data_IF_209563586745
#
_entry.id   IF_209563586745
#
_cell.length_a   1.000
_cell.length_b   1.000
_cell.length_c   1.000
_cell.angle_alpha   90.00
_cell.angle_beta   90.00
_cell.angle_gamma   90.00
#
_symmetry.space_group_name_H-M   'P 1'
#
loop_
_entity.id
_entity.type
_entity.pdbx_description
1 polymer ?
#
# COMPACT_ATOMS: atom_id res chain seq x y z
N UNK A 1 -2.51 -3.79 -6.86
CA UNK A 1 -2.12 -2.97 -5.61
C UNK A 1 -0.86 -1.60 -5.98
N UNK A 2 -0.25 -1.85 -7.45
CA UNK A 2 0.69 -0.97 -7.65
C UNK A 2 -0.29 -0.07 -8.96
N UNK A 3 -1.21 -0.31 -9.84
CA UNK A 3 -1.41 0.20 -10.58
C UNK A 3 -1.58 1.92 -10.67
N UNK A 4 -1.92 2.25 -8.98
CA UNK A 4 -1.86 3.55 -8.72
C UNK A 4 -0.89 4.59 -8.33
N UNK A 5 -0.13 4.00 -8.04
CA UNK A 5 1.03 4.05 -7.09
C UNK A 5 1.83 5.08 -8.30
N UNK A 6 2.85 5.90 -8.11
CA UNK A 6 3.97 6.66 -8.88
C UNK A 6 4.97 5.42 -9.55
N UNK A 7 5.03 5.94 -10.96
CA UNK A 7 5.74 5.33 -11.90
C UNK A 7 7.04 4.81 -10.79
N UNK A 8 7.54 3.49 -11.24
CA UNK A 8 8.58 2.97 -10.70
C UNK A 8 9.00 2.48 -9.21
N UNK A 9 7.73 3.05 -8.30
CA UNK A 9 7.68 2.76 -7.14
C UNK A 9 7.79 1.17 -6.99
N UNK A 10 8.87 0.56 -6.45
CA UNK A 10 9.14 -0.84 -6.36
C UNK A 10 7.92 -1.47 -5.10
N UNK A 11 7.45 -2.45 -6.01
CA UNK A 11 6.32 -3.45 -4.97
C UNK A 11 6.88 -4.62 -5.43
N UNK A 12 6.29 -5.35 -4.39
CA UNK A 12 6.85 -6.62 -4.49
C UNK A 12 5.35 -7.69 -3.85
N UNK A 13 4.35 -7.96 -4.28
CA UNK A 13 3.48 -8.50 -3.95
C UNK A 13 2.65 -9.89 -4.92
N UNK A 14 1.81 -10.35 -3.83
CA UNK A 14 0.80 -11.84 -4.56
C UNK A 14 -0.47 -11.64 -4.48
N UNK A 15 -1.32 -11.29 -5.31
CA UNK A 15 -2.38 -11.19 -5.40
C UNK A 15 -3.46 -12.90 -5.28
N UNK A 16 -4.62 -12.82 -4.79
CA UNK A 16 -5.32 -13.70 -4.58
C UNK A 16 -6.49 -13.75 -4.54
N UNK A 17 -7.66 -14.57 -5.35
CA UNK A 17 -9.07 -14.55 -5.60
C UNK A 17 -9.52 -15.84 -5.40
N UNK A 18 -10.58 -15.11 -4.69
CA UNK A 18 -11.69 -16.86 -4.41
C UNK A 18 -13.35 -15.79 -4.72
N UNK A 19 -14.35 -16.41 -4.85
CA UNK A 19 -15.60 -16.00 -4.66
C UNK A 19 -16.18 -14.66 -4.05
N UNK A 20 -15.90 -13.62 -4.53
CA UNK A 20 -16.56 -12.53 -3.87
C UNK A 20 -15.20 -11.98 -3.02
N UNK A 21 -14.20 -12.47 -3.41
CA UNK A 21 -13.04 -11.69 -2.45
C UNK A 21 -11.71 -11.58 -3.26
N UNK A 22 -11.10 -10.66 -3.17
CA UNK A 22 -9.50 -10.54 -3.86
C UNK A 22 -8.64 -9.84 -2.76
N UNK A 23 -7.26 -10.29 -2.64
CA UNK A 23 -6.31 -9.89 -1.47
C UNK A 23 -5.35 -9.41 -2.39
N UNK A 24 -4.78 -8.60 -1.86
CA UNK A 24 -3.08 -7.90 -2.22
C UNK A 24 -2.54 -8.19 -1.10
N UNK A 25 -0.84 -8.68 -0.87
CA UNK A 25 -0.02 -9.08 0.55
C UNK A 25 1.29 -8.26 -0.64
N UNK A 26 1.66 -7.32 0.20
CA UNK A 26 3.10 -7.40 -0.48
C UNK A 26 4.13 -6.15 0.35
N UNK A 27 5.25 -5.94 -0.20
CA UNK A 27 5.75 -5.22 0.61
C UNK A 27 5.97 -3.79 -0.62
N UNK A 28 5.52 -2.53 -0.12
CA UNK A 28 5.92 -1.05 -0.82
C UNK A 28 7.40 -0.77 -0.71
N UNK A 29 8.30 -0.26 -1.29
CA UNK A 29 9.22 0.52 -0.75
C UNK A 29 9.34 2.26 -0.97
N UNK A 30 9.19 2.76 0.00
CA UNK A 30 9.21 3.88 -0.22
C UNK A 30 10.24 4.96 -0.68
N UNK A 31 9.93 6.07 -0.80
CA UNK A 31 10.89 6.74 -1.62
C UNK A 31 12.66 6.97 -0.48
N UNK A 32 11.92 6.89 0.42
CA UNK A 32 13.42 7.14 1.70
C UNK A 32 14.11 5.89 1.58
N UNK A 33 13.44 5.29 0.80
CA UNK A 33 14.10 3.63 1.25
C UNK A 33 13.23 2.76 2.12
N UNK A 34 12.38 3.08 3.30
CA UNK A 34 11.77 2.43 4.12
C UNK A 34 11.16 1.46 3.15
N UNK A 35 10.53 0.30 3.47
CA UNK A 35 9.32 -0.73 2.94
C UNK A 35 8.44 -1.00 4.28
N UNK A 36 7.58 -0.91 3.74
CA UNK A 36 6.28 -0.88 4.08
C UNK A 36 5.40 -2.49 3.62
N UNK A 37 5.31 -3.14 4.60
CA UNK A 37 4.05 -4.42 4.62
C UNK A 37 2.65 -3.91 4.70
N UNK A 38 1.96 -4.57 3.36
CA UNK A 38 0.77 -4.24 2.80
C UNK A 38 -0.35 -5.71 3.17
N UNK A 39 -1.26 -5.65 3.56
CA UNK A 39 -2.23 -6.46 3.32
C UNK A 39 -3.49 -6.10 3.17
N UNK A 40 -4.24 -6.36 1.70
CA UNK A 40 -5.07 -5.54 1.09
C UNK A 40 -6.61 -6.69 0.90
N UNK A 41 -7.60 -6.93 1.68
CA UNK A 41 -8.40 -7.47 1.45
C UNK A 41 -10.23 -6.97 0.91
N UNK A 42 -10.57 -7.36 -0.23
CA UNK A 42 -11.67 -6.72 -0.88
C UNK A 42 -12.37 -7.73 -1.03
N UNK A 43 -13.53 -7.36 -0.85
CA UNK A 43 -14.39 -7.96 -0.42
C UNK A 43 -16.22 -7.53 -1.19
N UNK A 44 -16.50 -8.70 -2.04
CA UNK A 44 -17.84 -8.05 -2.85
C UNK A 44 -17.35 -6.76 -3.82
N UNK A 45 -18.93 -5.80 -4.58
CA UNK A 45 -18.39 -4.93 -5.24
C UNK A 45 -17.71 -5.29 -6.80
N UNK A 46 -17.80 -4.71 -7.63
CA UNK A 46 -17.89 -4.50 -9.37
C UNK A 46 -16.39 -4.69 -9.28
N UNK A 47 -15.42 -3.68 -8.98
CA UNK A 47 -13.93 -3.65 -9.34
C UNK A 47 -13.22 -3.72 -8.25
N UNK A 48 -12.67 -5.02 -7.91
CA UNK A 48 -11.73 -5.12 -6.60
C UNK A 48 -10.78 -5.14 -6.77
N UNK A 49 -9.72 -5.26 -8.08
CA UNK A 49 -8.75 -4.75 -8.21
C UNK A 49 -8.36 -3.36 -8.40
N UNK A 50 -9.20 -2.22 -8.67
CA UNK A 50 -9.51 -0.77 -8.59
C UNK A 50 -9.59 -0.48 -7.11
N UNK A 51 -10.20 -0.88 -6.25
CA UNK A 51 -10.35 -1.18 -5.17
C UNK A 51 -8.95 -0.79 -4.44
N UNK A 52 -8.27 -2.26 -4.55
CA UNK A 52 -7.04 -2.68 -4.11
C UNK A 52 -6.10 -1.63 -4.58
N UNK A 53 -5.83 -1.22 -5.79
CA UNK A 53 -5.19 -0.09 -5.77
C UNK A 53 -5.42 1.28 -5.31
N UNK A 54 -6.77 1.83 -5.01
CA UNK A 54 -6.97 2.81 -4.58
C UNK A 54 -6.60 2.74 -3.04
N UNK A 55 -6.88 2.07 -1.98
CA UNK A 55 -6.25 1.66 -0.90
C UNK A 55 -4.56 1.51 -0.50
N UNK A 56 -4.17 0.74 -1.94
CA UNK A 56 -2.48 0.99 -1.64
C UNK A 56 -2.29 2.80 -1.64
N UNK A 57 -2.85 3.20 -2.60
CA UNK A 57 -2.11 4.17 -2.95
C UNK A 57 -2.52 5.44 -1.67
N UNK A 58 -3.72 5.08 -1.07
CA UNK A 58 -4.14 5.84 0.10
C UNK A 58 -2.60 5.74 1.66
N UNK A 59 -2.69 4.53 1.36
CA UNK A 59 -1.61 3.90 2.52
C UNK A 59 -0.37 4.64 2.23
N UNK A 60 0.09 4.92 0.59
CA UNK A 60 1.31 5.04 0.01
C UNK A 60 1.56 6.18 0.80
N UNK A 61 0.50 6.89 0.16
CA UNK A 61 0.08 9.27 0.22
C UNK A 61 0.53 8.95 1.93
N UNK A 62 -0.27 8.55 2.97
CA UNK A 62 -0.43 8.56 4.41
C UNK A 62 1.21 8.08 4.94
N UNK A 63 2.18 6.85 4.70
CA UNK A 63 3.32 6.58 4.79
C UNK A 63 3.90 7.74 4.75
N UNK A 64 4.29 8.15 2.82
CA UNK A 64 4.95 9.28 2.33
C UNK A 64 5.04 10.33 3.04
N UNK A 65 3.67 10.99 3.70
CA UNK A 65 3.55 12.27 4.51
C UNK A 65 4.31 11.78 5.90
N UNK A 66 3.79 10.95 6.49
CA UNK A 66 5.04 10.44 8.19
C UNK A 66 6.40 10.52 7.35
N UNK A 67 7.01 9.71 6.74
CA UNK A 67 8.23 9.78 6.51
C UNK A 67 9.21 11.20 6.11
N UNK A 68 8.28 12.01 5.50
CA UNK A 68 8.84 13.60 5.10
C UNK A 68 8.01 14.50 6.40
N UNK A 69 7.55 14.06 7.33
CA UNK A 69 7.23 15.02 8.63
C UNK A 69 8.70 15.02 9.44
N UNK A 70 8.61 16.59 9.48
CA UNK A 70 9.69 16.92 10.80
C UNK A 70 9.40 16.46 12.10
N UNK A 71 8.60 16.17 12.12
CA UNK A 71 8.72 15.33 13.82
C UNK A 71 8.82 13.97 13.83
N UNK A 72 9.45 13.36 12.90
CA UNK A 72 9.95 11.76 13.16
C UNK A 72 10.07 11.20 14.43
N UNK A 73 11.20 11.48 15.22
CA UNK A 73 11.36 11.29 16.26
C UNK A 73 10.48 11.18 17.30
N UNK A 74 9.27 11.87 17.15
CA UNK A 74 8.52 11.46 17.81
C UNK A 74 7.96 10.00 18.04
N UNK A 75 7.88 10.11 16.45
CA UNK A 75 7.47 8.62 15.75
C UNK A 75 8.54 7.59 16.17
N UNK A 76 9.78 7.21 16.18
CA UNK A 76 10.79 6.81 16.67
C UNK A 76 10.90 6.69 18.02
N UNK A 77 10.20 7.32 18.66
CA UNK A 77 10.27 7.08 20.62
C UNK A 77 9.68 6.21 20.27
N UNK A 78 9.03 5.48 19.78
CA UNK A 78 7.66 4.02 20.06
C UNK A 78 8.55 3.00 20.05
#
# INVERSE_FOLDING_TARGET
MKALLPSGTPVEHKTGTLNGLSDDVGFITMPDGHRIVVAIFARGGSNRPRTIAEAARTIYDGFKSLVTWPFRPVLSAQ
#
